data_IF_945614083280
#
_entry.id   IF_945614083280
#
_cell.length_a   1.000
_cell.length_b   1.000
_cell.length_c   1.000
_cell.angle_alpha   90.00
_cell.angle_beta   90.00
_cell.angle_gamma   90.00
#
_symmetry.space_group_name_H-M   'P 1'
#
loop_
_entity.id
_entity.type
_entity.pdbx_description
1 polymer ?
#
# COMPACT_ATOMS: atom_id res chain seq x y z
N UNK A 1 14.50 2.03 -6.83
CA UNK A 1 13.39 1.44 -6.20
C UNK A 1 13.17 1.58 -5.09
N UNK A 2 14.00 0.60 -4.66
CA UNK A 2 13.68 -0.02 -2.98
C UNK A 2 13.98 1.41 -2.37
N UNK A 3 15.61 2.31 -2.49
CA UNK A 3 15.20 3.01 -1.82
C UNK A 3 14.43 4.32 -1.79
N UNK A 4 13.78 4.55 -2.48
CA UNK A 4 12.41 5.36 -2.77
C UNK A 4 11.34 5.06 -1.65
N UNK A 5 10.99 3.48 -1.90
CA UNK A 5 10.11 2.59 -0.99
C UNK A 5 9.97 2.90 0.23
N UNK A 6 11.52 2.82 1.23
CA UNK A 6 12.24 2.96 2.47
C UNK A 6 12.07 4.51 2.57
N UNK A 7 12.35 5.39 1.79
CA UNK A 7 11.72 7.29 2.36
C UNK A 7 10.71 7.47 2.24
N UNK A 8 10.31 6.80 1.45
CA UNK A 8 8.22 7.32 1.17
C UNK A 8 7.63 6.54 2.34
N UNK A 9 8.32 5.48 2.54
CA UNK A 9 7.01 4.73 3.85
C UNK A 9 8.32 5.87 5.48
N UNK A 10 9.28 6.50 5.87
CA UNK A 10 9.20 7.38 7.02
C UNK A 10 8.33 8.35 6.17
N UNK A 11 8.21 9.04 5.02
CA UNK A 11 7.28 10.34 5.21
C UNK A 11 6.00 9.90 5.23
N UNK A 12 5.87 8.84 4.65
CA UNK A 12 3.93 8.46 4.78
C UNK A 12 3.81 8.70 6.95
N UNK A 13 4.66 7.74 7.30
CA UNK A 13 4.68 8.01 8.64
C UNK A 13 4.71 9.19 9.52
N UNK A 14 5.30 10.21 9.00
CA UNK A 14 5.54 11.12 9.62
C UNK A 14 4.30 12.29 9.20
N UNK A 15 3.95 12.29 7.92
CA UNK A 15 2.72 12.71 7.73
C UNK A 15 1.14 12.60 8.75
N UNK A 16 1.15 11.00 8.34
CA UNK A 16 0.40 10.44 9.08
C UNK A 16 0.26 11.26 10.65
N UNK A 17 1.30 10.66 11.27
CA UNK A 17 1.64 11.55 12.94
C UNK A 17 1.34 12.55 12.75
N UNK A 18 1.50 13.28 11.55
CA UNK A 18 1.83 14.74 12.42
C UNK A 18 -0.10 15.47 11.74
N UNK A 19 -0.55 14.49 11.10
CA UNK A 19 -1.92 15.22 10.77
C UNK A 19 -2.61 14.38 11.87
N UNK A 20 -2.65 12.74 12.29
CA UNK A 20 -3.84 12.52 13.55
C UNK A 20 -3.37 12.78 14.83
N UNK A 21 -1.70 12.36 15.28
CA UNK A 21 -1.61 12.57 16.21
C UNK A 21 -1.34 11.26 17.09
N UNK A 22 -1.81 11.56 18.43
CA UNK A 22 -1.90 10.23 19.42
C UNK A 22 -3.67 9.49 18.65
N UNK A 23 -4.11 10.10 17.72
CA UNK A 23 -5.35 9.82 17.36
C UNK A 23 -5.19 8.51 16.35
N UNK A 24 -4.10 8.81 15.53
CA UNK A 24 -3.77 7.79 15.05
C UNK A 24 -4.34 6.22 14.83
N UNK A 25 -4.15 5.85 16.11
CA UNK A 25 -4.89 4.68 16.62
C UNK A 25 -6.54 4.42 15.80
N UNK A 26 -7.23 5.31 15.42
CA UNK A 26 -8.62 5.40 14.83
C UNK A 26 -8.34 5.39 13.73
N UNK A 27 -7.59 6.16 12.75
CA UNK A 27 -7.39 5.91 11.19
C UNK A 27 -6.88 4.76 10.70
N UNK A 28 -7.83 3.98 10.97
CA UNK A 28 -7.82 2.05 10.31
C UNK A 28 -7.32 2.48 8.96
N UNK A 29 -7.82 3.47 8.23
CA UNK A 29 -7.34 3.32 6.54
C UNK A 29 -6.05 3.38 6.63
N UNK A 30 -5.70 4.63 6.96
CA UNK A 30 -4.37 5.00 6.91
C UNK A 30 -2.95 3.87 7.44
N UNK A 31 -3.95 3.59 8.20
CA UNK A 31 -2.46 2.77 8.99
C UNK A 31 -2.89 1.56 8.35
N UNK A 32 -3.63 0.67 7.50
CA UNK A 32 -3.98 -0.09 6.38
C UNK A 32 -2.77 -0.01 5.60
N UNK A 33 -2.93 1.40 5.00
CA UNK A 33 -1.91 1.92 3.54
C UNK A 33 -0.49 2.19 4.26
N UNK A 34 -0.02 2.53 5.28
CA UNK A 34 1.29 2.41 5.77
C UNK A 34 1.81 0.49 6.21
N UNK A 35 0.84 -0.47 6.46
CA UNK A 35 1.27 -1.45 6.25
C UNK A 35 1.55 -1.96 5.58
N UNK A 36 0.80 -1.89 4.47
CA UNK A 36 1.26 -2.21 3.21
C UNK A 36 2.35 -2.10 2.50
N UNK A 37 2.80 -0.35 2.00
CA UNK A 37 3.99 0.31 1.98
C UNK A 37 4.94 -0.87 2.92
N UNK A 38 5.03 -0.76 4.14
CA UNK A 38 6.41 -1.53 4.96
C UNK A 38 5.92 -3.48 4.37
N UNK A 39 4.65 -4.29 4.01
CA UNK A 39 5.22 -5.32 3.72
C UNK A 39 5.70 -5.00 2.44
N UNK A 40 5.15 -4.17 1.24
CA UNK A 40 5.74 -4.42 0.16
C UNK A 40 7.25 -4.11 0.32
N UNK A 41 7.99 -3.00 1.10
CA UNK A 41 9.47 -2.50 1.23
C UNK A 41 9.92 -3.83 1.56
N UNK A 42 9.55 -4.04 2.70
CA UNK A 42 10.41 -5.52 3.33
C UNK A 42 10.71 -6.72 2.35
N UNK A 43 9.36 -7.02 1.59
CA UNK A 43 9.42 -8.17 0.24
C UNK A 43 10.54 -7.62 -0.53
N UNK A 44 10.70 -6.57 -0.60
CA UNK A 44 11.73 -6.22 -1.82
C UNK A 44 12.96 -6.33 -1.78
N UNK A 45 13.16 -5.88 0.03
CA UNK A 45 14.40 -6.19 0.20
C UNK A 45 14.71 -7.31 0.70
N UNK A 46 13.74 -8.28 0.62
CA UNK A 46 14.06 -10.18 0.59
C UNK A 46 14.93 -10.44 -0.51
N UNK A 47 13.75 -10.28 -1.38
CA UNK A 47 13.78 -10.82 -2.90
C UNK A 47 15.15 -10.04 -3.85
N UNK A 48 15.37 -9.10 -3.46
CA UNK A 48 16.88 -8.27 -3.37
C UNK A 48 17.95 -9.10 -3.17
N UNK A 49 17.61 -9.29 -1.90
CA UNK A 49 19.21 -9.88 -1.19
C UNK A 49 19.08 -11.35 -1.23
N UNK A 50 18.14 -11.90 -2.05
CA UNK A 50 18.06 -13.37 -2.22
C UNK A 50 18.74 -13.32 -3.51
N UNK A 51 18.21 -12.59 -4.48
CA UNK A 51 18.73 -12.99 -6.34
C UNK A 51 19.86 -12.47 -5.65
N UNK A 52 20.05 -11.20 -4.67
CA UNK A 52 21.84 -10.84 -5.28
C UNK A 52 22.89 -12.05 -4.34
N UNK A 53 22.67 -12.78 -3.38
CA UNK A 53 23.33 -13.82 -3.33
C UNK A 53 23.06 -15.28 -3.92
N UNK A 54 22.69 -15.11 -4.92
CA UNK A 54 21.99 -16.72 -5.64
C UNK A 54 22.97 -15.85 -6.91
N UNK A 55 23.26 -14.60 -7.38
CA UNK A 55 24.48 -14.42 -8.18
C UNK A 55 25.72 -14.51 -8.18
N UNK A 56 26.20 -14.15 -6.41
CA UNK A 56 27.22 -13.94 -5.84
C UNK A 56 28.08 -15.19 -5.56
N UNK A 57 26.92 -15.98 -5.92
CA UNK A 57 27.69 -17.43 -5.37
C UNK A 57 27.76 -18.52 -6.99
N UNK A 58 27.18 -17.81 -7.63
CA UNK A 58 27.12 -18.38 -8.92
C UNK A 58 26.21 -19.70 -9.44
N UNK A 59 24.85 -19.34 -8.54
CA UNK A 59 23.96 -20.59 -8.68
C UNK A 59 23.47 -20.64 -10.12
N UNK A 60 23.29 -21.63 -10.60
CA UNK A 60 22.70 -21.56 -12.25
C UNK A 60 21.58 -21.47 -12.60
N UNK A 61 20.66 -20.95 -11.72
CA UNK A 61 19.38 -20.32 -12.41
C UNK A 61 19.59 -18.94 -11.75
N UNK A 62 20.44 -18.08 -11.50
CA UNK A 62 20.74 -17.01 -10.72
C UNK A 62 20.32 -15.77 -11.72
N UNK A 63 20.13 -16.03 -12.98
CA UNK A 63 19.95 -14.71 -13.49
C UNK A 63 17.97 -14.91 -13.49
N UNK A 64 17.45 -16.31 -14.18
CA UNK A 64 15.92 -15.70 -13.52
C UNK A 64 15.16 -15.80 -11.96
N UNK A 65 16.30 -15.94 -11.34
CA UNK A 65 15.79 -15.18 -9.56
C UNK A 65 15.99 -13.52 -9.72
N UNK A 66 16.96 -12.96 -10.72
CA UNK A 66 17.33 -11.09 -10.64
C UNK A 66 16.30 -11.13 -11.52
N UNK A 67 15.59 -11.52 -12.55
CA UNK A 67 14.32 -11.41 -13.42
C UNK A 67 12.90 -11.55 -12.46
N UNK A 68 12.74 -12.57 -11.86
CA UNK A 68 11.54 -12.19 -10.76
C UNK A 68 11.72 -11.29 -9.59
N UNK A 69 12.93 -10.93 -9.54
CA UNK A 69 13.54 -9.92 -7.99
C UNK A 69 12.60 -8.46 -8.74
N UNK A 70 13.27 -7.97 -10.10
CA UNK A 70 12.61 -7.21 -10.95
C UNK A 70 11.56 -7.16 -11.77
N UNK A 71 11.05 -7.75 -11.55
CA UNK A 71 9.45 -7.74 -11.98
C UNK A 71 8.62 -7.69 -10.64
N UNK A 72 8.93 -8.17 -9.50
CA UNK A 72 8.08 -7.97 -8.15
C UNK A 72 8.35 -6.62 -7.70
N UNK A 73 9.58 -6.16 -8.16
CA UNK A 73 10.28 -4.42 -7.57
C UNK A 73 9.75 -3.78 -7.80
N UNK A 74 9.14 -3.98 -10.09
CA UNK A 74 8.64 -2.53 -10.45
C UNK A 74 7.23 -2.93 -9.91
N UNK A 75 6.39 -3.99 -9.55
CA UNK A 75 5.26 -3.76 -9.43
C UNK A 75 4.88 -3.23 -7.77
N UNK A 76 5.43 -4.00 -6.54
CA UNK A 76 5.54 -3.51 -5.68
C UNK A 76 5.98 -1.72 -5.37
N UNK A 77 7.02 -1.27 -6.20
CA UNK A 77 7.10 -0.15 -6.46
C UNK A 77 6.10 0.82 -6.62
N UNK A 78 5.42 0.48 -7.81
CA UNK A 78 4.00 1.06 -7.85
C UNK A 78 3.02 1.60 -6.88
N UNK A 79 2.56 0.09 -5.84
CA UNK A 79 1.78 -0.25 -4.65
C UNK A 79 2.52 1.18 -3.81
N UNK A 80 3.64 0.80 -3.48
CA UNK A 80 4.00 1.98 -2.31
C UNK A 80 3.97 3.19 -2.55
N UNK A 81 4.16 3.90 -4.28
CA UNK A 81 3.99 4.98 -4.28
C UNK A 81 2.29 5.59 -4.30
N UNK A 82 1.76 4.37 -4.83
CA UNK A 82 -0.24 4.82 -4.79
C UNK A 82 -0.68 5.11 -3.70
N UNK A 83 0.26 3.90 -2.61
CA UNK A 83 -0.81 4.25 -1.30
C UNK A 83 -0.08 5.08 -0.65
N UNK A 84 1.15 5.43 -0.49
CA UNK A 84 1.97 7.14 -0.05
C UNK A 84 1.58 8.33 -0.38
N UNK A 85 1.32 8.09 -1.53
CA UNK A 85 0.41 9.51 -2.50
C UNK A 85 -0.98 9.34 -1.98
N UNK A 86 -1.74 8.78 -1.80
CA UNK A 86 -3.12 8.64 -1.16
C UNK A 86 -3.15 8.52 0.39
N UNK A 87 -1.98 8.69 1.09
CA UNK A 87 -1.74 8.94 2.57
C UNK A 87 -1.37 11.04 2.50
N UNK A 88 -0.66 11.15 1.56
CA UNK A 88 0.38 12.31 1.58
C UNK A 88 -0.72 13.32 0.98
N UNK A 89 -1.31 13.57 0.04
CA UNK A 89 -2.89 13.94 -0.47
C UNK A 89 -4.05 14.02 0.41
N UNK A 90 -4.10 12.85 1.52
CA UNK A 90 -5.02 13.17 2.17
C UNK A 90 -6.29 12.94 2.11
N UNK A 91 -7.07 12.85 3.12
CA UNK A 91 -8.81 12.70 2.73
C UNK A 91 -9.44 13.55 1.95
N UNK A 92 -9.37 14.58 1.25
CA UNK A 92 -10.06 15.46 0.28
C UNK A 92 -9.52 15.15 -1.15
N UNK A 93 -8.45 14.58 -1.04
CA UNK A 93 -8.22 14.13 -2.39
C UNK A 93 -7.94 12.58 -2.59
N UNK A 94 -8.39 11.73 -1.64
CA UNK A 94 -8.65 10.53 -1.51
C UNK A 94 -9.94 9.56 -1.63
N UNK A 95 -10.12 8.25 -1.57
CA UNK A 95 -11.62 7.67 -1.91
C UNK A 95 -12.24 7.76 -0.33
N UNK A 96 -11.41 8.06 0.67
CA UNK A 96 -11.70 7.52 2.44
C UNK A 96 -13.05 7.64 2.78
N UNK A 97 -13.24 8.73 2.49
CA UNK A 97 -14.27 9.47 3.40
C UNK A 97 -15.74 8.86 1.99
N UNK A 98 -15.65 8.73 1.07
CA UNK A 98 -16.85 7.91 0.25
C UNK A 98 -16.83 6.33 0.58
N UNK A 99 -15.95 5.70 1.18
CA UNK A 99 -15.48 4.65 1.83
C UNK A 99 -16.70 4.48 2.77
N UNK A 100 -16.18 5.46 3.60
CA UNK A 100 -16.92 5.68 5.16
C UNK A 100 -18.00 5.86 4.99
N UNK A 101 -19.02 6.92 3.98
CA UNK A 101 -20.23 7.23 4.13
C UNK A 101 -21.09 6.02 3.00
N UNK A 102 -19.87 5.28 2.26
CA UNK A 102 -20.83 3.79 1.33
C UNK A 102 -21.06 3.05 2.44
N UNK A 103 -20.22 2.55 3.46
CA UNK A 103 -20.54 1.92 4.50
C UNK A 103 -21.36 2.33 5.45
N UNK A 104 -21.07 3.18 6.11
CA UNK A 104 -22.33 3.56 6.53
C UNK A 104 -23.89 2.91 6.45
N UNK A 105 -24.10 3.72 4.62
CA UNK A 105 -25.43 3.84 3.99
C UNK A 105 -25.30 2.09 3.84
N UNK A 106 -24.93 1.01 4.33
CA UNK A 106 -24.99 -0.47 3.55
C UNK A 106 -25.47 -0.95 4.90
N UNK A 107 -24.66 -0.44 6.35
CA UNK A 107 -25.10 -0.53 7.76
C UNK A 107 -26.32 -0.06 7.43
N UNK A 108 -26.98 1.17 7.69
CA UNK A 108 -28.01 1.59 7.70
C UNK A 108 -29.14 0.66 6.75
N UNK A 109 -29.22 0.40 5.80
CA UNK A 109 -29.94 -0.06 5.18
C UNK A 109 -29.76 -1.73 5.26
N UNK A 110 -29.04 -2.38 6.52
CA UNK A 110 -28.76 -3.94 6.56
C UNK A 110 -28.78 -4.63 5.11
N UNK A 111 -27.56 -3.57 3.90
CA UNK A 111 -27.62 -4.57 2.58
C UNK A 111 -26.88 -3.71 1.55
N UNK A 112 -27.21 -4.29 0.44
CA UNK A 112 -27.21 -3.61 -0.83
C UNK A 112 -28.36 -2.19 -0.63
N UNK A 113 -28.46 -1.36 -1.08
CA UNK A 113 -29.27 -0.13 -0.75
C UNK A 113 -29.60 0.46 -2.38
N UNK A 114 -28.74 0.14 -3.19
CA UNK A 114 -29.27 0.60 -4.41
C UNK A 114 -30.31 0.06 -5.49
N UNK A 115 -31.29 0.33 -5.63
CA UNK A 115 -32.63 -0.56 -6.47
C UNK A 115 -31.92 -0.27 -7.43
N UNK A 116 -32.76 -1.87 -8.23
CA UNK A 116 -32.62 -1.60 -9.58
C UNK A 116 -33.48 -0.72 -10.95
N UNK A 117 -32.33 0.09 -11.20
CA UNK A 117 -32.71 0.93 -12.44
C UNK A 117 -34.26 1.11 -13.08
N UNK A 118 -34.78 -0.36 -13.20
CA UNK A 118 -36.03 -0.07 -13.42
C UNK A 118 -37.39 -0.24 -12.51
N UNK A 119 -37.11 -0.53 -11.43
CA UNK A 119 -37.74 -0.46 -10.34
C UNK A 119 -38.99 0.54 -10.23
N UNK A 120 -40.18 0.65 -10.33
CA UNK A 120 -41.42 1.64 -10.49
C UNK A 120 -41.72 1.83 -9.28
#
# INVERSE_FOLDING_TARGET
MLEYCVLRLQYAVEVALARHGKNIAEEQITLGKIANIAIDTYAMTAVLSRASRSYCIGLRNAAEEILLASTFCFDAHRRVKDNANSIVDGPAYNNDENYKKVAAKVFESHGYFAEHPLTR
#
